data_IF_983349257317
#
_entry.id   IF_983349257317
#
_cell.length_a   1.000
_cell.length_b   1.000
_cell.length_c   1.000
_cell.angle_alpha   90.00
_cell.angle_beta   90.00
_cell.angle_gamma   90.00
#
_symmetry.space_group_name_H-M   'P 1'
#
loop_
_entity.id
_entity.type
_entity.pdbx_description
1 polymer ?
#
# COMPACT_ATOMS: atom_id res chain seq x y z
N UNK A 1 5.37 24.95 20.15
CA UNK A 1 5.18 23.30 19.47
C UNK A 1 5.52 24.09 17.71
N UNK A 2 6.26 23.75 17.49
CA UNK A 2 6.63 24.07 15.76
C UNK A 2 5.60 23.37 14.90
N UNK A 3 5.58 24.03 13.56
CA UNK A 3 4.18 23.25 12.91
C UNK A 3 5.13 22.00 12.18
N UNK A 4 6.59 22.13 11.59
CA UNK A 4 6.81 20.93 11.47
C UNK A 4 7.08 19.46 12.77
N UNK A 5 6.73 20.15 13.76
CA UNK A 5 6.90 19.00 15.25
C UNK A 5 5.58 18.37 14.82
N UNK A 6 4.38 19.04 14.32
CA UNK A 6 3.12 18.63 14.24
C UNK A 6 2.94 17.49 13.06
N UNK A 7 3.60 18.14 11.99
CA UNK A 7 3.41 17.48 10.98
C UNK A 7 4.33 15.76 10.98
N UNK A 8 5.05 16.06 11.51
CA UNK A 8 5.85 14.91 12.09
C UNK A 8 5.51 13.60 12.87
N UNK A 9 4.45 14.43 13.71
CA UNK A 9 3.67 13.22 14.62
C UNK A 9 2.13 13.22 14.07
N UNK A 10 2.42 13.90 13.06
CA UNK A 10 0.51 13.38 12.53
C UNK A 10 0.75 12.67 11.46
N UNK A 11 2.07 12.30 10.71
CA UNK A 11 2.20 11.65 9.96
C UNK A 11 2.71 10.31 9.36
N UNK A 12 4.05 10.47 10.53
CA UNK A 12 4.79 9.85 10.94
C UNK A 12 6.06 9.23 9.85
N UNK A 13 6.10 8.32 8.97
CA UNK A 13 7.23 8.49 8.15
C UNK A 13 6.83 9.48 6.75
N UNK A 14 5.28 9.82 6.48
CA UNK A 14 4.99 9.94 5.39
C UNK A 14 5.38 11.45 5.62
N UNK A 15 6.13 12.29 6.77
CA UNK A 15 5.49 13.55 6.84
C UNK A 15 6.58 13.97 5.56
N UNK A 16 7.26 13.77 5.42
CA UNK A 16 8.29 14.34 4.52
C UNK A 16 7.31 14.22 2.77
N UNK A 17 6.94 13.49 2.67
CA UNK A 17 6.37 13.05 1.55
C UNK A 17 4.80 14.13 1.63
N UNK A 18 3.85 14.36 2.39
CA UNK A 18 2.71 15.17 2.52
C UNK A 18 3.05 16.99 3.38
N UNK A 19 4.86 16.84 3.64
CA UNK A 19 4.80 18.26 3.81
C UNK A 19 5.01 19.11 2.78
N UNK A 20 4.29 20.23 2.03
CA UNK A 20 4.59 20.83 0.97
C UNK A 20 5.95 22.10 1.17
N UNK A 21 6.52 22.30 2.30
CA UNK A 21 7.26 22.81 2.60
C UNK A 21 8.85 21.91 2.58
N UNK A 22 8.55 20.81 2.65
CA UNK A 22 9.64 19.74 2.51
C UNK A 22 10.84 19.90 1.48
N UNK A 23 11.83 20.56 1.58
CA UNK A 23 12.33 20.99 0.25
C UNK A 23 13.85 20.10 0.14
N UNK A 24 13.60 19.19 0.22
CA UNK A 24 14.77 17.74 -0.15
C UNK A 24 14.17 16.05 0.52
N UNK A 25 13.25 15.78 -0.91
CA UNK A 25 12.74 14.69 -0.38
C UNK A 25 13.40 13.55 -0.48
N UNK A 26 13.16 12.18 0.07
CA UNK A 26 14.12 10.98 -0.76
C UNK A 26 13.36 10.82 -2.05
N UNK A 27 13.85 9.89 -2.96
CA UNK A 27 13.63 9.57 -4.24
C UNK A 27 12.02 8.46 -4.06
N UNK A 28 12.00 7.98 -2.67
CA UNK A 28 10.49 7.20 -2.50
C UNK A 28 9.57 7.59 -1.94
N UNK A 29 9.87 9.29 -1.28
CA UNK A 29 9.16 10.02 -0.98
C UNK A 29 9.06 11.09 -2.15
N UNK A 30 8.99 10.96 -3.52
CA UNK A 30 8.64 11.94 -4.18
C UNK A 30 6.89 11.87 -4.73
N UNK A 31 6.10 12.41 -4.59
CA UNK A 31 4.81 12.63 -5.24
C UNK A 31 5.02 12.62 -6.99
N UNK A 32 4.05 11.30 -7.06
CA UNK A 32 4.30 11.00 -8.83
C UNK A 32 3.32 11.62 -9.06
N UNK A 33 1.87 11.37 -8.59
CA UNK A 33 0.89 12.40 -8.95
C UNK A 33 -0.50 11.91 -7.44
N UNK A 34 -1.59 12.69 -8.32
CA UNK A 34 -2.63 12.63 -6.84
C UNK A 34 -4.17 12.12 -7.36
N UNK A 35 -4.51 11.53 -6.25
CA UNK A 35 -6.15 11.09 -6.62
C UNK A 35 -6.75 11.17 -5.41
N UNK A 36 -8.15 11.35 -5.71
CA UNK A 36 -9.09 12.23 -5.07
C UNK A 36 -7.98 12.87 -3.74
N UNK A 37 -8.30 12.56 -2.58
CA UNK A 37 -7.75 13.28 -1.33
C UNK A 37 -6.16 12.68 -0.62
N UNK A 38 -5.78 11.70 -1.73
CA UNK A 38 -4.35 11.11 -1.71
C UNK A 38 -3.07 11.46 -2.26
N UNK A 39 -2.23 11.36 -2.18
CA UNK A 39 -0.71 11.32 -2.75
C UNK A 39 -0.39 9.94 -2.99
N UNK A 40 0.16 9.47 -4.82
CA UNK A 40 0.63 8.12 -5.20
C UNK A 40 2.16 8.31 -5.01
N UNK A 41 3.01 7.53 -4.50
CA UNK A 41 4.45 7.88 -4.36
C UNK A 41 5.19 6.05 -4.60
N UNK A 42 6.43 6.13 -5.16
CA UNK A 42 7.22 4.84 -4.98
C UNK A 42 7.30 4.44 -3.32
N UNK A 43 7.15 2.79 -3.54
CA UNK A 43 7.82 2.27 -1.99
C UNK A 43 9.12 1.76 -1.99
N UNK A 44 9.06 2.69 -0.90
CA UNK A 44 11.06 2.11 -0.25
C UNK A 44 10.62 0.33 0.06
N UNK A 45 12.03 -0.03 -0.55
CA UNK A 45 11.98 -1.60 -0.27
C UNK A 45 10.48 -2.30 -1.18
N UNK A 46 10.97 -1.21 -2.23
CA UNK A 46 10.00 -2.38 -3.59
C UNK A 46 11.39 -3.03 -3.93
N UNK A 47 10.25 -4.79 -4.31
CA UNK A 47 10.86 -6.01 -4.47
C UNK A 47 11.30 -6.27 -5.84
N UNK A 48 10.07 -5.53 -6.85
CA UNK A 48 10.54 -5.27 -8.19
C UNK A 48 9.74 -3.72 -8.48
N UNK A 49 9.76 -3.41 -9.57
CA UNK A 49 9.46 -2.16 -10.02
C UNK A 49 7.84 -1.72 -9.95
N UNK A 50 7.72 -0.43 -10.24
CA UNK A 50 6.14 -0.03 -10.44
C UNK A 50 5.38 -0.31 -9.20
N UNK A 51 5.82 -0.10 -8.11
CA UNK A 51 5.26 -0.75 -6.71
C UNK A 51 5.12 0.43 -6.07
N UNK A 52 3.88 0.84 -5.84
CA UNK A 52 3.32 2.28 -5.46
C UNK A 52 2.83 2.36 -3.94
N UNK A 53 2.86 3.67 -3.26
CA UNK A 53 2.12 3.62 -2.41
C UNK A 53 0.37 4.43 -2.81
N UNK A 54 -0.45 4.21 -2.42
CA UNK A 54 -1.17 5.93 -2.21
C UNK A 54 -1.53 5.93 -0.61
N UNK A 55 -1.50 7.62 -0.76
CA UNK A 55 -1.37 7.42 0.87
C UNK A 55 -2.38 9.11 1.47
N UNK A 56 -3.22 8.68 2.22
CA UNK A 56 -4.21 10.21 2.65
C UNK A 56 -3.54 11.15 3.05
N UNK A 57 -3.77 12.43 2.31
CA UNK A 57 -3.54 13.58 3.13
C UNK A 57 -3.76 13.66 4.01
N UNK A 58 -4.90 13.09 4.89
CA UNK A 58 -5.71 13.50 5.91
C UNK A 58 -5.45 12.39 6.94
N UNK A 59 -4.96 12.48 8.39
CA UNK A 59 -4.94 11.63 9.14
C UNK A 59 -5.87 10.22 9.26
N UNK A 60 -5.08 9.06 8.91
CA UNK A 60 -6.16 7.71 8.90
C UNK A 60 -5.27 6.77 9.64
N UNK A 61 -5.47 5.75 10.19
CA UNK A 61 -4.78 5.12 10.74
C UNK A 61 -4.44 3.68 9.89
N UNK A 62 -5.53 3.31 9.15
CA UNK A 62 -5.75 2.48 8.15
C UNK A 62 -6.86 2.85 6.58
N UNK A 63 -6.98 2.69 5.73
CA UNK A 63 -8.15 2.76 4.71
C UNK A 63 -9.37 2.52 5.62
N UNK A 64 -9.82 1.63 6.39
CA UNK A 64 -11.28 1.47 6.64
C UNK A 64 -11.55 2.30 7.74
N UNK A 65 -10.54 3.33 8.19
CA UNK A 65 -11.01 4.37 8.63
C UNK A 65 -11.24 5.06 8.18
N UNK A 66 -10.37 5.55 7.09
CA UNK A 66 -10.35 6.77 6.40
C UNK A 66 -11.60 6.65 5.64
N UNK A 67 -12.17 5.17 5.07
CA UNK A 67 -13.14 5.02 4.23
C UNK A 67 -14.54 5.41 4.87
N UNK A 68 -14.67 4.96 6.22
CA UNK A 68 -16.00 5.57 7.16
C UNK A 68 -16.05 7.19 7.17
N UNK A 69 -14.66 7.95 7.52
CA UNK A 69 -14.63 9.02 7.53
C UNK A 69 -14.69 9.99 6.44
N UNK A 70 -14.59 9.29 4.90
CA UNK A 70 -14.95 9.82 3.81
C UNK A 70 -15.90 9.48 2.77
N UNK A 71 -16.25 8.52 2.99
CA UNK A 71 -17.69 8.14 2.30
C UNK A 71 -16.95 7.30 1.13
N UNK A 72 -15.75 7.43 0.63
CA UNK A 72 -15.23 7.12 -0.52
C UNK A 72 -14.76 5.48 -0.37
N UNK A 73 -15.28 4.62 -1.47
CA UNK A 73 -14.57 3.46 -1.53
C UNK A 73 -13.01 3.65 -2.16
N UNK A 74 -12.04 2.80 -1.09
CA UNK A 74 -10.82 2.62 -1.66
C UNK A 74 -10.47 1.85 -2.89
N UNK A 75 -11.34 1.42 -3.21
CA UNK A 75 -11.19 0.69 -4.59
C UNK A 75 -11.24 1.96 -5.86
N UNK A 76 -11.98 2.56 -5.74
CA UNK A 76 -12.29 4.35 -6.26
C UNK A 76 -10.80 4.78 -6.86
N UNK A 77 -10.11 4.74 -5.49
CA UNK A 77 -8.64 5.00 -5.69
C UNK A 77 -7.82 4.32 -6.57
N UNK A 78 -7.66 3.08 -6.45
CA UNK A 78 -7.44 1.67 -7.40
C UNK A 78 -7.61 2.40 -9.14
N UNK A 79 -9.40 2.72 -8.99
CA UNK A 79 -9.33 3.07 -10.28
C UNK A 79 -9.24 3.90 -11.07
N UNK A 80 -8.91 5.44 -10.01
CA UNK A 80 -7.88 6.42 -10.70
C UNK A 80 -6.83 5.81 -10.88
N UNK A 81 -6.14 5.19 -10.11
CA UNK A 81 -4.85 4.99 -10.00
C UNK A 81 -4.35 4.39 -11.50
N UNK A 82 -5.42 3.11 -11.76
CA UNK A 82 -5.62 2.40 -13.30
C UNK A 82 -5.63 3.29 -14.24
N UNK A 83 -6.49 4.41 -14.57
CA UNK A 83 -7.00 5.23 -15.42
C UNK A 83 -5.97 6.28 -15.64
N UNK A 84 -5.48 6.52 -14.50
CA UNK A 84 -3.60 7.86 -14.88
C UNK A 84 -3.15 6.56 -15.52
N UNK A 85 -2.45 5.84 -15.29
CA UNK A 85 -1.79 5.22 -15.07
C UNK A 85 -1.91 4.55 -17.13
N UNK A 86 -3.25 4.63 -17.31
CA UNK A 86 -3.38 3.86 -18.61
C UNK A 86 -3.18 2.37 -18.79
N UNK A 87 -3.51 1.68 -17.45
CA UNK A 87 -3.73 0.46 -17.48
C UNK A 87 -5.18 -0.60 -16.74
N UNK A 88 -5.07 -1.49 -17.73
CA UNK A 88 -6.17 -2.14 -16.48
C UNK A 88 -6.38 -2.75 -16.13
N UNK A 89 -6.96 -2.84 -14.91
CA UNK A 89 -7.56 -2.58 -13.69
C UNK A 89 -7.23 -4.78 -13.25
N UNK A 90 -6.91 -5.41 -13.72
CA UNK A 90 -6.63 -6.93 -13.76
C UNK A 90 -4.71 -6.62 -13.89
N UNK A 91 -4.51 -5.69 -14.53
CA UNK A 91 -2.78 -5.41 -13.96
C UNK A 91 -2.28 -4.71 -12.99
N UNK A 92 -3.33 -4.42 -12.28
CA UNK A 92 -3.10 -4.34 -10.79
C UNK A 92 -3.63 -4.80 -10.00
N UNK A 93 -2.48 -5.07 -8.90
CA UNK A 93 -2.96 -6.05 -7.82
C UNK A 93 -2.57 -5.03 -6.48
N UNK A 94 -3.18 -4.84 -5.77
CA UNK A 94 -3.33 -3.77 -4.27
C UNK A 94 -3.32 -4.85 -3.03
N UNK A 95 -2.75 -3.93 -1.88
CA UNK A 95 -3.32 -4.62 -0.83
C UNK A 95 -2.97 -3.58 0.12
N UNK A 96 -3.51 -3.99 1.38
CA UNK A 96 -3.41 -3.19 2.19
C UNK A 96 -3.01 -3.96 4.06
N UNK A 97 -2.18 -3.59 4.88
CA UNK A 97 -1.93 -3.90 6.22
C UNK A 97 -3.28 -2.77 7.48
N UNK A 98 -3.81 -3.07 7.88
CA UNK A 98 -4.55 -2.25 8.77
C UNK A 98 -4.44 -2.34 10.08
N UNK A 99 -3.75 -1.53 10.89
CA UNK A 99 -3.32 -1.79 12.15
C UNK A 99 -4.51 -1.59 13.43
N UNK A 100 -4.93 -2.40 13.88
CA UNK A 100 -5.87 -2.11 15.05
C UNK A 100 -5.80 -1.44 16.35
N UNK A 101 -4.57 -0.36 16.39
CA UNK A 101 -3.81 0.02 17.46
C UNK A 101 -2.58 1.15 16.57
N UNK A 102 -2.20 2.20 17.07
CA UNK A 102 -1.28 2.60 17.43
C UNK A 102 -0.22 1.91 17.69
N UNK A 103 1.22 1.91 16.71
CA UNK A 103 2.33 1.45 17.47
C UNK A 103 1.94 -0.32 17.35
N UNK A 104 1.15 -1.09 17.16
CA UNK A 104 0.82 -2.79 16.55
C UNK A 104 1.97 -2.94 15.76
N UNK A 105 2.41 -4.66 16.07
CA UNK A 105 3.14 -4.85 15.15
C UNK A 105 2.87 -5.15 13.62
N UNK A 106 1.33 -4.78 13.65
CA UNK A 106 0.72 -4.60 12.20
C UNK A 106 1.05 -3.27 11.25
N UNK A 107 1.27 -2.29 12.26
CA UNK A 107 1.76 -1.23 12.16
C UNK A 107 2.74 -0.74 11.44
N UNK A 108 3.42 -1.87 11.62
CA UNK A 108 5.22 -1.53 10.75
C UNK A 108 6.00 -0.20 11.49
N UNK A 109 5.76 0.43 12.28
CA UNK A 109 5.91 1.68 12.69
C UNK A 109 5.54 2.29 12.10
N UNK A 110 5.14 2.18 11.26
CA UNK A 110 4.10 3.45 10.39
C UNK A 110 2.29 3.85 10.73
N UNK A 111 1.73 4.56 11.45
CA UNK A 111 0.37 4.36 11.80
C UNK A 111 -0.13 5.28 11.19
N UNK A 112 -0.13 5.43 10.08
CA UNK A 112 -0.86 5.86 9.32
C UNK A 112 -1.10 5.07 7.85
N UNK A 113 -2.64 5.29 7.21
CA UNK A 113 -2.65 4.60 6.21
C UNK A 113 -2.00 3.91 4.80
N UNK A 114 -1.74 3.45 3.93
CA UNK A 114 -1.15 3.21 3.37
C UNK A 114 -1.74 2.17 2.45
N UNK A 115 -1.91 2.08 1.18
CA UNK A 115 -2.18 0.82 0.29
C UNK A 115 -1.35 0.85 -0.74
N UNK A 116 -0.60 -0.13 -0.40
CA UNK A 116 0.15 -0.83 -1.75
C UNK A 116 -0.43 -1.08 -2.80
N UNK A 117 0.35 -0.64 -4.34
CA UNK A 117 0.02 -1.23 -5.79
C UNK A 117 1.04 -1.63 -6.27
N UNK A 118 0.42 -2.86 -6.67
CA UNK A 118 1.94 -3.21 -7.76
C UNK A 118 1.23 -3.33 -9.22
N UNK A 119 2.09 -2.39 -10.07
CA UNK A 119 1.15 -2.49 -11.65
C UNK A 119 2.09 -3.23 -12.30
N UNK A 120 1.66 -4.11 -13.25
CA UNK A 120 2.53 -5.21 -13.52
C UNK A 120 3.36 -6.07 -13.27
N UNK A 121 2.77 -6.51 -11.89
CA UNK A 121 3.70 -7.68 -11.30
C UNK A 121 4.31 -8.95 -12.24
N UNK A 122 5.23 -9.41 -12.13
CA UNK A 122 5.51 -11.09 -12.90
C UNK A 122 4.96 -12.26 -12.34
N UNK A 123 3.73 -12.09 -11.26
CA UNK A 123 2.67 -13.01 -10.95
C UNK A 123 1.29 -12.66 -11.37
N UNK A 124 0.69 -13.44 -11.39
CA UNK A 124 -1.07 -13.22 -11.51
C UNK A 124 -1.41 -13.07 -9.74
N UNK A 125 -2.57 -12.59 -9.94
CA UNK A 125 -3.21 -12.70 -8.94
C UNK A 125 -3.65 -13.72 -8.30
N UNK A 126 -3.99 -14.30 -9.13
CA UNK A 126 -4.15 -16.02 -8.52
C UNK A 126 -2.99 -16.42 -8.16
N UNK A 127 -1.61 -16.38 -8.54
CA UNK A 127 -0.76 -17.18 -8.16
C UNK A 127 -0.12 -16.62 -6.17
N UNK A 128 -0.64 -15.39 -6.43
CA UNK A 128 -0.72 -14.36 -4.96
C UNK A 128 -1.88 -14.84 -3.87
N UNK A 129 -3.07 -14.83 -4.16
CA UNK A 129 -4.13 -15.32 -3.38
C UNK A 129 -3.71 -16.99 -3.38
N UNK A 130 -3.34 -18.06 -4.00
CA UNK A 130 -3.20 -18.87 -3.91
C UNK A 130 -1.70 -18.91 -2.68
N UNK A 131 -1.26 -18.66 -3.02
CA UNK A 131 0.32 -18.65 -2.05
C UNK A 131 -0.21 -17.65 -0.28
N UNK A 132 -0.76 -16.61 0.12
CA UNK A 132 -1.20 -16.06 0.62
C UNK A 132 -2.29 -17.41 1.41
N UNK A 133 -3.35 -17.59 0.78
CA UNK A 133 -3.87 -18.89 1.43
C UNK A 133 -3.59 -19.80 1.91
N UNK A 134 -2.18 -20.44 1.11
CA UNK A 134 -1.54 -21.77 1.77
C UNK A 134 -0.83 -21.73 2.95
N UNK A 135 -1.00 -20.37 3.35
CA UNK A 135 -0.32 -20.24 5.17
C UNK A 135 -1.33 -20.54 6.06
N UNK A 136 -2.67 -20.07 5.75
CA UNK A 136 -3.88 -19.92 6.60
C UNK A 136 -5.09 -20.02 5.83
N UNK A 137 -6.04 -20.65 7.00
CA UNK A 137 -7.75 -20.70 6.26
C UNK A 137 -8.30 -19.55 6.59
N UNK A 138 -7.89 -18.90 7.20
CA UNK A 138 -8.25 -17.31 7.71
C UNK A 138 -8.54 -16.68 6.82
N UNK A 139 -9.03 -16.83 5.16
CA UNK A 139 -8.30 -15.31 4.36
C UNK A 139 -10.77 -16.17 3.72
N UNK A 140 -11.17 -14.91 3.56
CA UNK A 140 -12.26 -14.77 3.25
C UNK A 140 -12.45 -14.09 1.86
N UNK A 141 -13.07 -14.29 0.86
CA UNK A 141 -13.06 -13.95 -0.46
C UNK A 141 -14.47 -12.75 -0.06
N UNK A 142 -14.02 -11.70 -1.21
CA UNK A 142 -14.61 -10.38 -0.78
C UNK A 142 -14.77 -9.83 -2.43
N UNK A 143 -15.66 -8.93 -2.60
CA UNK A 143 -15.53 -8.35 -4.00
C UNK A 143 -14.74 -6.98 -3.48
N UNK A 144 -14.07 -6.34 -4.56
CA UNK A 144 -13.77 -5.24 -4.00
C UNK A 144 -13.77 -4.11 -3.63
N UNK A 145 -15.33 -3.67 -3.75
CA UNK A 145 -16.26 -2.97 -4.07
C UNK A 145 -17.04 -2.82 -2.30
N UNK A 146 -16.93 -3.85 -1.59
CA UNK A 146 -17.41 -3.91 -0.68
C UNK A 146 -16.34 -4.48 0.66
N UNK A 147 -15.27 -4.85 0.17
CA UNK A 147 -14.70 -6.02 1.26
C UNK A 147 -14.39 -4.81 2.62
N UNK A 148 -13.97 -3.60 2.27
CA UNK A 148 -14.29 -2.31 3.18
C UNK A 148 -15.22 -2.57 4.28
N UNK A 149 -16.61 -2.79 4.02
CA UNK A 149 -17.81 -2.52 4.75
C UNK A 149 -17.50 -3.50 5.47
N UNK A 150 -16.58 -4.81 5.39
CA UNK A 150 -17.07 -6.05 5.98
C UNK A 150 -16.01 -6.15 7.51
N UNK A 151 -15.22 -4.84 7.51
CA UNK A 151 -13.77 -4.72 8.19
C UNK A 151 -14.44 -3.98 9.59
N UNK A 152 -14.84 -4.54 10.65
CA UNK A 152 -15.31 -4.13 11.68
C UNK A 152 -14.76 -2.71 12.71
N UNK A 153 -13.36 -2.45 12.06
CA UNK A 153 -12.98 -1.50 12.93
C UNK A 153 -11.57 -1.45 14.00
N UNK A 154 -12.20 -2.83 14.81
CA UNK A 154 -11.70 -2.97 16.58
C UNK A 154 -10.65 -3.93 16.03
N UNK A 155 -10.32 -4.53 14.62
CA UNK A 155 -9.28 -5.76 14.63
C UNK A 155 -8.13 -5.21 13.85
N UNK A 156 -7.09 -6.01 13.47
CA UNK A 156 -5.94 -5.53 12.75
C UNK A 156 -6.51 -6.69 11.73
N UNK A 157 -6.40 -6.45 9.81
CA UNK A 157 -6.52 -6.90 9.00
C UNK A 157 -5.54 -6.72 8.32
N UNK A 158 -5.78 -7.73 7.16
CA UNK A 158 -4.87 -7.55 5.70
C UNK A 158 -5.91 -7.87 4.83
N UNK A 159 -5.58 -7.45 3.85
CA UNK A 159 -6.65 -7.27 2.41
C UNK A 159 -5.62 -7.22 1.08
N UNK A 160 -5.88 -8.36 0.43
CA UNK A 160 -4.91 -8.27 -1.30
C UNK A 160 -6.77 -8.34 -1.95
N UNK A 161 -6.26 -7.13 -3.47
CA UNK A 161 -7.07 -7.69 -3.98
C UNK A 161 -6.52 -7.27 -5.48
N UNK A 162 -7.43 -7.25 -6.77
CA UNK A 162 -7.24 -6.99 -8.37
C UNK A 162 -8.79 -6.82 -8.82
N UNK A 163 -8.55 -6.19 -9.78
CA UNK A 163 -10.48 -5.75 -10.36
C UNK A 163 -11.41 -5.78 -9.35
N UNK A 164 -12.19 -7.23 -9.44
CA UNK A 164 -13.52 -7.40 -8.93
C UNK A 164 -12.99 -8.14 -7.63
N UNK A 165 -11.82 -9.12 -7.27
CA UNK A 165 -12.06 -9.58 -6.48
C UNK A 165 -10.53 -9.51 -5.23
N UNK A 166 -11.23 -9.79 -4.07
CA UNK A 166 -10.81 -8.97 -2.80
C UNK A 166 -10.36 -10.40 -2.15
N UNK A 167 -9.20 -10.61 -1.03
CA UNK A 167 -9.77 -11.72 0.04
C UNK A 167 -8.99 -10.91 1.09
N UNK A 168 -9.81 -11.05 2.33
CA UNK A 168 -9.67 -10.55 3.77
C UNK A 168 -9.35 -11.27 4.90
N UNK A 169 -7.99 -11.37 5.75
CA UNK A 169 -8.13 -11.80 6.99
C UNK A 169 -8.14 -10.34 8.40
N UNK A 170 -8.65 -10.97 9.33
CA UNK A 170 -8.79 -9.94 10.74
C UNK A 170 -8.13 -10.68 11.74
N UNK A 171 -7.59 -10.53 12.65
CA UNK A 171 -6.90 -11.17 14.07
C UNK A 171 -5.51 -11.26 12.97
N UNK A 172 -4.80 -10.70 12.48
CA UNK A 172 -3.72 -10.52 11.60
C UNK A 172 -1.97 -10.41 12.43
N UNK A 173 -2.28 -10.36 13.61
CA UNK A 173 -1.31 -9.58 14.31
C UNK A 173 -0.04 -10.39 14.73
N UNK A 174 0.03 -11.80 14.18
CA UNK A 174 1.31 -12.98 14.11
C UNK A 174 1.68 -13.42 13.13
N UNK A 175 1.04 -12.72 12.01
CA UNK A 175 1.50 -13.17 10.14
C UNK A 175 2.64 -11.92 10.07
N UNK A 176 2.16 -10.81 10.84
CA UNK A 176 3.40 -9.41 10.64
C UNK A 176 3.50 -8.72 9.51
N UNK A 177 3.50 -7.22 10.09
CA UNK A 177 3.56 -6.40 8.79
C UNK A 177 4.19 -6.94 7.91
N UNK A 178 5.64 -7.43 7.57
CA UNK A 178 5.88 -7.75 6.48
C UNK A 178 5.54 -9.42 5.61
N UNK A 179 4.31 -9.65 5.94
CA UNK A 179 3.76 -11.04 5.67
C UNK A 179 3.67 -10.90 4.27
N UNK A 180 3.12 -9.91 3.93
CA UNK A 180 2.96 -10.02 1.89
C UNK A 180 3.89 -9.35 0.97
N UNK A 181 5.10 -9.13 2.00
CA UNK A 181 6.17 -8.82 0.77
C UNK A 181 6.99 -9.92 1.13
N UNK A 182 6.76 -10.41 2.28
CA UNK A 182 7.61 -12.45 1.65
C UNK A 182 6.89 -13.00 1.29
N UNK A 183 5.82 -13.15 1.00
CA UNK A 183 5.19 -13.68 -0.14
C UNK A 183 5.30 -13.20 -1.22
N UNK A 184 5.63 -11.60 -1.73
CA UNK A 184 5.70 -11.66 -3.25
C UNK A 184 7.15 -11.80 -3.01
N UNK A 185 7.92 -11.72 -2.08
CA UNK A 185 9.47 -11.90 -2.08
C UNK A 185 9.70 -13.47 -2.67
N UNK A 186 8.99 -14.40 -1.90
CA UNK A 186 9.04 -15.77 -2.63
C UNK A 186 8.54 -16.07 -3.86
N UNK A 187 7.33 -16.01 -4.52
CA UNK A 187 6.81 -15.31 -5.83
C UNK A 187 7.62 -14.89 -6.73
N UNK A 188 8.86 -14.03 -6.45
CA UNK A 188 9.83 -13.77 -7.29
C UNK A 188 11.39 -14.23 -7.09
N UNK A 189 11.26 -15.26 -6.42
CA UNK A 189 12.62 -15.99 -6.44
C UNK A 189 13.56 -15.18 -5.43
N UNK A 190 13.33 -14.50 -4.72
CA UNK A 190 13.99 -13.41 -3.65
C UNK A 190 13.95 -13.57 -2.49
N UNK A 191 13.50 -14.98 -1.72
CA UNK A 191 13.14 -15.22 -0.38
C UNK A 191 13.78 -14.54 0.79
N UNK A 192 15.03 -14.20 0.54
CA UNK A 192 15.88 -13.34 1.78
C UNK A 192 15.67 -11.79 1.51
N UNK A 193 15.49 -11.27 0.54
CA UNK A 193 15.23 -9.90 0.02
C UNK A 193 13.95 -9.19 0.17
N UNK A 194 13.26 -9.40 1.15
CA UNK A 194 11.78 -9.09 1.59
C UNK A 194 11.88 -7.68 2.59
N UNK A 195 12.41 -7.94 3.67
CA UNK A 195 12.79 -6.38 4.67
C UNK A 195 13.60 -5.57 4.18
N UNK A 196 12.33 -4.43 4.25
CA UNK A 196 12.81 -3.03 3.39
C UNK A 196 13.94 -2.51 5.04
N UNK A 197 14.11 -2.51 5.57
CA UNK A 197 14.59 -2.40 6.71
C UNK A 197 16.44 -2.96 6.43
N UNK A 198 16.47 -4.05 6.10
CA UNK A 198 17.87 -4.16 5.31
C UNK A 198 18.12 -4.26 3.89
N UNK A 199 17.17 -3.95 3.04
CA UNK A 199 17.10 -3.65 1.75
C UNK A 199 16.11 -2.74 0.64
N UNK A 200 16.37 -2.08 0.86
CA UNK A 200 16.08 -0.74 0.56
C UNK A 200 15.27 -0.95 -0.93
N UNK A 201 16.15 -1.60 -1.83
CA UNK A 201 15.48 -1.90 -3.36
C UNK A 201 15.58 -0.70 -4.40
N UNK A 202 16.39 0.53 -3.97
CA UNK A 202 16.76 2.06 -4.85
C UNK A 202 16.33 2.07 -6.27
N UNK A 203 16.95 0.81 -6.96
CA UNK A 203 17.50 0.61 -8.19
C UNK A 203 15.83 0.53 -8.78
N UNK A 204 14.81 -0.53 -8.19
CA UNK A 204 13.09 -0.47 -8.54
C UNK A 204 12.89 0.69 -8.00
N UNK A 205 12.66 1.40 -6.64
CA UNK A 205 12.48 2.98 -6.68
C UNK A 205 12.49 3.52 -7.71
N UNK A 206 14.05 3.50 -8.47
CA UNK A 206 14.62 4.80 -9.31
C UNK A 206 13.92 4.32 -10.68
N UNK A 207 13.46 3.12 -11.19
CA UNK A 207 12.99 2.30 -12.75
C UNK A 207 11.51 2.57 -12.11
N UNK A 208 10.67 2.85 -11.05
CA UNK A 208 9.04 3.24 -11.02
C UNK A 208 8.98 4.76 -11.24
N UNK A 209 10.29 5.41 -10.85
CA UNK A 209 9.86 6.95 -11.13
C UNK A 209 10.21 7.25 -12.99
N UNK A 210 10.73 6.56 -13.21
CA UNK A 210 11.58 6.54 -14.61
C UNK A 210 10.49 6.49 -15.21
N UNK A 211 10.11 4.75 -15.47
CA UNK A 211 8.90 4.74 -16.27
C UNK A 211 7.71 5.48 -15.82
N UNK A 212 7.08 5.36 -14.94
CA UNK A 212 5.86 6.47 -14.48
C UNK A 212 5.95 7.70 -14.65
N UNK A 213 6.88 8.34 -14.85
CA UNK A 213 7.14 9.97 -15.10
C UNK A 213 6.98 10.25 -16.70
N UNK A 214 7.50 8.86 -17.74
CA UNK A 214 7.61 8.55 -18.96
C UNK A 214 6.00 8.61 -19.33
N UNK A 215 5.13 7.69 -18.73
CA UNK A 215 3.81 7.58 -19.02
C UNK A 215 2.98 8.43 -18.31
N UNK A 216 3.00 9.33 -17.57
CA UNK A 216 1.72 10.21 -16.95
C UNK A 216 2.41 11.33 -17.77
N UNK A 217 3.72 11.76 -18.33
CA UNK A 217 4.01 12.74 -19.07
C UNK A 217 3.63 12.73 -20.34
N UNK A 218 3.14 11.62 -21.40
CA UNK A 218 2.65 11.33 -22.49
C UNK A 218 1.22 11.56 -22.66
#
# INVERSE_FOLDING_TARGET
MTEKTRVAEQFGRFAPLLDPACQSRKIYDTVLFEVGDCVVAPTLGSIIPNWLLIVPTRPAMNFAQWYRGTGVNPQELIQEVSSTLRVELERIIWFEHGPSAVGSITGCGVDHAHIHVLVDPPFSFQAFDAAVRAESDRWKPFNTSCVYDHILGNESYMIIGSDKRAIAGTSVEELGSQYFRRTIAGLVQKPHAWNYRTHAHIGNVRRTVKTLAQQIGS
#
